data_IF_976186745422
#
_entry.id   IF_976186745422
#
_cell.length_a   1.000
_cell.length_b   1.000
_cell.length_c   1.000
_cell.angle_alpha   90.00
_cell.angle_beta   90.00
_cell.angle_gamma   90.00
#
_symmetry.space_group_name_H-M   'P 1'
#
loop_
_entity.id
_entity.type
_entity.pdbx_description
1 polymer ?
#
# COMPACT_ATOMS: atom_id res chain seq x y z
N UNK A 1 -32.08 15.27 -10.90
CA UNK A 1 -31.55 15.26 -9.29
C UNK A 1 -30.71 14.59 -8.79
N UNK A 2 -29.48 15.27 -7.98
CA UNK A 2 -28.77 14.27 -7.37
C UNK A 2 -29.13 14.26 -5.93
N UNK A 3 -28.75 12.80 -6.02
CA UNK A 3 -28.82 11.87 -4.97
C UNK A 3 -27.57 12.56 -3.84
N UNK A 4 -28.42 13.72 -2.59
CA UNK A 4 -27.71 14.17 -1.48
C UNK A 4 -27.00 12.49 -0.81
N UNK A 5 -25.55 12.42 -1.17
CA UNK A 5 -25.21 11.19 0.01
C UNK A 5 -24.99 12.15 1.49
N UNK A 6 -26.07 11.68 2.25
CA UNK A 6 -26.01 12.09 3.41
C UNK A 6 -24.46 11.45 4.40
N UNK A 7 -23.99 12.36 4.66
CA UNK A 7 -22.56 11.93 5.39
C UNK A 7 -22.95 11.64 6.74
N UNK A 8 -22.55 10.40 6.78
CA UNK A 8 -22.61 9.40 7.59
C UNK A 8 -21.63 9.92 8.77
N UNK A 9 -21.80 10.73 9.47
CA UNK A 9 -21.03 11.08 10.41
C UNK A 9 -19.83 10.28 10.85
N UNK A 10 -18.57 9.93 9.92
CA UNK A 10 -18.33 8.77 10.36
C UNK A 10 -16.93 9.28 11.91
N UNK A 11 -17.08 9.83 12.29
CA UNK A 11 -16.51 10.40 13.86
C UNK A 11 -17.10 9.72 15.26
N UNK A 12 -18.19 9.31 15.05
CA UNK A 12 -18.75 8.42 16.65
C UNK A 12 -18.84 6.99 16.44
N UNK A 13 -17.76 6.48 17.77
CA UNK A 13 -17.75 4.99 17.52
C UNK A 13 -19.25 4.70 17.95
N UNK A 14 -20.00 5.32 18.05
CA UNK A 14 -21.46 4.75 18.85
C UNK A 14 -22.30 5.03 17.72
N UNK A 15 -21.85 4.95 16.26
CA UNK A 15 -22.75 4.67 14.73
C UNK A 15 -21.82 4.55 14.03
N UNK A 16 -20.86 4.41 14.09
CA UNK A 16 -19.83 3.78 13.85
C UNK A 16 -19.30 2.18 14.12
N UNK A 17 -19.45 1.21 13.78
CA UNK A 17 -19.13 -0.10 13.98
C UNK A 17 -17.70 -0.16 14.08
N UNK A 18 -17.03 0.03 12.68
CA UNK A 18 -15.68 -0.19 12.37
C UNK A 18 -14.74 0.58 13.45
N UNK A 19 -15.17 1.70 13.81
CA UNK A 19 -14.82 2.93 14.64
C UNK A 19 -14.58 2.60 16.01
N UNK A 20 -16.06 1.78 16.27
CA UNK A 20 -15.78 1.02 17.40
C UNK A 20 -15.01 0.03 17.87
N UNK A 21 -14.96 -0.80 16.68
CA UNK A 21 -13.50 -1.88 16.46
C UNK A 21 -12.76 -1.61 16.60
N UNK A 22 -12.18 -0.58 16.40
CA UNK A 22 -10.87 -0.28 16.15
C UNK A 22 -10.27 0.59 17.62
N UNK A 23 -11.49 1.18 18.43
CA UNK A 23 -10.95 1.66 19.70
C UNK A 23 -11.00 0.45 20.71
N UNK A 24 -11.72 -0.56 20.44
CA UNK A 24 -11.73 -1.53 21.49
C UNK A 24 -10.23 -2.57 20.81
N UNK A 25 -9.78 -2.19 19.97
CA UNK A 25 -8.61 -3.37 19.32
C UNK A 25 -7.38 -2.43 20.09
N UNK A 26 -7.53 -1.02 19.98
CA UNK A 26 -6.67 -0.33 20.53
C UNK A 26 -6.01 -0.43 22.48
N UNK A 27 -7.69 -0.97 22.29
CA UNK A 27 -7.27 -1.36 24.41
C UNK A 27 -6.69 -2.68 24.45
N UNK A 28 -7.19 -3.81 23.39
CA UNK A 28 -6.47 -5.21 23.56
C UNK A 28 -6.68 -5.76 22.11
N UNK A 29 -5.39 -5.04 21.77
CA UNK A 29 -5.09 -6.31 20.30
C UNK A 29 -4.99 -7.40 19.95
N UNK A 30 -4.67 -7.98 21.15
CA UNK A 30 -4.27 -9.72 20.66
C UNK A 30 -5.34 -10.73 21.26
N UNK A 31 -6.34 -9.90 21.67
CA UNK A 31 -8.26 -10.70 22.49
C UNK A 31 -8.51 -11.44 20.76
N UNK A 32 -9.03 -12.32 20.97
CA UNK A 32 -9.93 -12.99 20.46
C UNK A 32 -10.60 -12.78 19.72
N UNK A 33 -11.29 -12.92 18.36
CA UNK A 33 -12.43 -12.13 17.90
C UNK A 33 -13.73 -12.31 18.35
N UNK A 34 -13.64 -13.30 19.41
CA UNK A 34 -15.26 -13.20 20.17
C UNK A 34 -15.03 -12.09 21.69
N UNK A 35 -14.07 -12.30 21.79
CA UNK A 35 -13.50 -10.70 23.09
C UNK A 35 -13.96 -9.62 23.07
N UNK A 36 -13.57 -9.66 21.66
CA UNK A 36 -13.51 -8.08 20.68
C UNK A 36 -15.16 -7.80 20.40
N UNK A 37 -16.09 -8.97 19.88
CA UNK A 37 -17.25 -8.16 19.75
C UNK A 37 -18.43 -8.76 21.13
N UNK A 38 -17.70 -8.92 21.93
CA UNK A 38 -17.98 -8.65 23.33
C UNK A 38 -17.88 -7.49 24.33
N UNK A 39 -16.76 -7.01 23.94
CA UNK A 39 -15.96 -5.95 23.77
C UNK A 39 -17.05 -4.56 23.40
N UNK A 40 -17.25 -4.74 22.00
CA UNK A 40 -17.68 -3.53 21.40
C UNK A 40 -19.40 -3.99 21.33
N UNK A 41 -19.91 -4.58 21.52
CA UNK A 41 -21.77 -4.43 22.18
C UNK A 41 -21.49 -4.38 23.85
N UNK A 42 -20.72 -4.21 24.43
CA UNK A 42 -20.71 -3.85 26.19
C UNK A 42 -20.50 -2.13 25.83
N UNK A 43 -19.09 -1.66 25.19
CA UNK A 43 -18.63 -0.23 25.42
C UNK A 43 -19.30 0.61 24.18
N UNK A 44 -20.08 -0.06 23.11
CA UNK A 44 -20.75 0.73 22.06
C UNK A 44 -21.98 0.73 21.59
N UNK A 45 -22.70 -0.88 22.29
CA UNK A 45 -23.72 -0.97 22.00
C UNK A 45 -24.29 -2.11 20.47
N UNK A 46 -23.17 -2.19 19.94
CA UNK A 46 -23.30 -2.53 17.87
C UNK A 46 -22.71 -4.05 18.77
N UNK A 47 -23.93 -4.80 17.55
CA UNK A 47 -23.90 -6.22 17.20
C UNK A 47 -22.82 -5.68 15.98
N UNK A 48 -21.93 -7.30 15.97
CA UNK A 48 -20.66 -6.81 14.68
C UNK A 48 -20.07 -8.52 14.61
N UNK A 49 -20.47 -8.98 13.38
CA UNK A 49 -20.15 -10.44 13.08
C UNK A 49 -18.31 -10.08 13.04
N UNK A 50 -18.04 -11.59 13.36
CA UNK A 50 -16.52 -11.94 13.48
C UNK A 50 -16.02 -11.49 12.11
N UNK A 51 -16.69 -11.97 10.68
CA UNK A 51 -15.42 -11.57 9.76
C UNK A 51 -15.47 -10.21 9.97
N UNK A 52 -16.06 -8.93 10.04
CA UNK A 52 -16.04 -7.83 9.96
C UNK A 52 -14.52 -7.28 10.87
N UNK A 53 -14.75 -7.94 12.11
CA UNK A 53 -13.39 -8.02 13.12
C UNK A 53 -12.09 -7.79 12.41
N UNK A 54 -12.35 -9.44 11.78
CA UNK A 54 -11.22 -9.89 10.81
C UNK A 54 -10.88 -8.85 9.99
N UNK A 55 -11.44 -8.64 9.29
CA UNK A 55 -11.11 -7.53 8.06
C UNK A 55 -10.22 -6.48 8.69
N UNK A 56 -10.87 -6.00 10.04
CA UNK A 56 -10.49 -4.65 10.84
C UNK A 56 -9.03 -4.80 11.39
N UNK A 57 -9.00 -6.20 11.81
CA UNK A 57 -7.52 -6.44 12.56
C UNK A 57 -6.76 -6.68 11.31
N UNK A 58 -7.24 -7.14 9.95
CA UNK A 58 -5.98 -7.20 8.23
C UNK A 58 -5.53 -6.10 8.28
N UNK A 59 -6.65 -5.50 7.94
CA UNK A 59 -6.50 -3.62 8.15
C UNK A 59 -5.37 -2.95 8.69
N UNK A 60 -5.27 -3.26 10.17
CA UNK A 60 -4.37 -2.54 11.23
C UNK A 60 -3.37 -3.14 11.12
N UNK A 61 -3.45 -4.48 11.11
CA UNK A 61 -1.86 -5.57 10.57
C UNK A 61 -1.04 -4.50 9.40
N UNK A 62 -1.91 -5.04 8.12
CA UNK A 62 -1.83 -4.27 7.03
C UNK A 62 -0.85 -2.84 7.23
N UNK A 63 -1.65 -1.78 8.03
CA UNK A 63 -1.46 -0.32 8.27
C UNK A 63 -0.59 -0.15 8.92
N UNK A 64 0.03 -1.20 10.14
CA UNK A 64 1.24 -1.08 11.08
C UNK A 64 2.40 -1.57 10.07
N UNK A 65 2.75 -2.59 9.49
CA UNK A 65 3.45 -3.24 8.57
C UNK A 65 3.85 -2.08 7.44
N UNK A 66 3.61 -1.35 7.27
CA UNK A 66 3.97 -0.06 6.72
C UNK A 66 3.60 -0.42 4.65
N UNK A 67 3.00 -1.91 4.34
CA UNK A 67 3.29 -1.98 3.14
C UNK A 67 2.09 -1.11 2.48
N UNK A 68 1.63 -0.24 3.44
CA UNK A 68 0.71 1.17 2.73
C UNK A 68 1.58 2.12 2.52
N UNK A 69 2.76 1.89 3.32
CA UNK A 69 3.83 3.13 3.25
C UNK A 69 5.29 2.85 2.69
N UNK A 70 4.92 1.39 1.52
CA UNK A 70 5.77 2.09 0.60
C UNK A 70 5.53 3.48 0.01
N UNK A 71 5.95 4.09 0.27
CA UNK A 71 6.51 5.49 -0.20
C UNK A 71 7.11 5.24 -1.61
N UNK A 72 6.58 5.13 -2.70
CA UNK A 72 7.53 5.53 -3.72
C UNK A 72 8.87 6.04 -3.06
N UNK A 73 10.14 5.18 -3.15
CA UNK A 73 11.19 5.80 -2.62
C UNK A 73 11.95 5.29 -3.90
N UNK A 74 11.90 6.89 -3.99
CA UNK A 74 12.82 7.08 -4.66
C UNK A 74 13.04 6.96 -6.55
N UNK A 75 13.12 7.50 -7.24
CA UNK A 75 13.54 7.44 -9.00
C UNK A 75 14.73 6.72 -8.82
N UNK A 76 14.80 4.68 -8.79
CA UNK A 76 15.33 4.32 -9.07
C UNK A 76 14.45 3.34 -10.15
N UNK A 77 15.27 3.08 -11.17
CA UNK A 77 14.48 2.00 -12.57
C UNK A 77 13.15 2.20 -12.55
N UNK A 78 13.07 2.66 -13.82
CA UNK A 78 11.41 1.93 -14.30
C UNK A 78 12.03 0.59 -14.91
N UNK A 79 11.02 -0.23 -14.24
CA UNK A 79 11.22 -1.95 -14.56
C UNK A 79 11.11 -1.54 -16.61
N UNK A 80 11.87 -1.98 -17.21
CA UNK A 80 11.37 -2.37 -18.09
C UNK A 80 10.05 -3.31 -19.02
N UNK A 81 9.02 -2.75 -18.14
CA UNK A 81 7.59 -3.47 -17.88
C UNK A 81 7.27 -3.43 -19.47
N UNK A 82 7.52 -3.29 -20.29
CA UNK A 82 6.92 -3.09 -21.95
C UNK A 82 8.14 -3.96 -22.54
N UNK A 83 7.66 -5.24 -23.73
CA UNK A 83 8.95 -5.48 -24.68
C UNK A 83 8.86 -4.53 -25.54
N UNK A 84 8.44 -3.09 -25.59
CA UNK A 84 8.65 -2.03 -26.87
C UNK A 84 10.23 -1.14 -26.08
N UNK A 85 10.06 -0.79 -24.45
CA UNK A 85 10.96 -0.54 -23.62
C UNK A 85 12.58 -1.50 -24.08
N UNK A 86 12.47 -3.00 -23.92
CA UNK A 86 13.40 -3.91 -24.31
C UNK A 86 13.88 -3.33 -25.36
N UNK A 87 13.06 -3.37 -26.34
CA UNK A 87 14.00 -3.33 -28.04
C UNK A 87 14.46 -1.72 -28.15
N UNK A 88 13.92 -0.65 -27.31
CA UNK A 88 14.34 0.93 -27.72
C UNK A 88 15.81 0.37 -26.87
N UNK A 89 16.12 -0.21 -25.52
CA UNK A 89 17.11 -0.33 -24.99
C UNK A 89 18.31 -0.98 -25.86
N UNK A 90 18.09 -1.84 -26.09
CA UNK A 90 18.70 -2.79 -27.55
C UNK A 90 19.41 -2.40 -28.36
N UNK A 91 18.37 -1.13 -29.32
CA UNK A 91 18.82 -0.24 -30.10
C UNK A 91 19.45 1.11 -29.83
N UNK A 92 19.59 1.79 -28.21
CA UNK A 92 20.49 2.31 -27.72
C UNK A 92 21.56 1.31 -27.33
N UNK A 93 21.92 0.66 -26.83
CA UNK A 93 23.13 -0.39 -26.75
C UNK A 93 23.87 -0.13 -27.81
N UNK A 94 23.10 -1.13 -28.94
CA UNK A 94 23.88 -1.06 -30.18
C UNK A 94 24.14 0.18 -31.05
N UNK A 95 23.45 1.14 -30.78
CA UNK A 95 23.70 2.89 -31.24
C UNK A 95 24.94 3.38 -30.69
N UNK A 96 25.25 2.49 -29.35
CA UNK A 96 26.77 3.11 -28.27
C UNK A 96 27.65 2.30 -28.75
N UNK A 97 27.56 1.04 -29.04
CA UNK A 97 28.74 0.05 -29.26
C UNK A 97 29.19 1.00 -30.68
N UNK A 98 28.29 0.93 -31.84
CA UNK A 98 28.92 1.21 -33.05
C UNK A 98 29.37 2.44 -33.14
N UNK A 99 29.30 3.50 -32.28
CA UNK A 99 29.73 4.89 -32.12
C UNK A 99 31.13 4.39 -31.58
N UNK A 100 31.30 3.61 -30.36
CA UNK A 100 32.09 4.05 -29.25
C UNK A 100 33.58 2.81 -29.82
N UNK A 101 32.93 1.98 -30.82
CA UNK A 101 33.70 0.64 -31.41
C UNK A 101 34.32 -0.01 -30.05
N UNK A 102 34.21 0.12 -28.72
CA UNK A 102 34.61 -0.68 -27.83
C UNK A 102 33.62 -1.04 -26.65
N UNK A 103 33.51 -2.19 -26.05
CA UNK A 103 32.14 -1.97 -24.86
C UNK A 103 32.93 -1.45 -23.76
N UNK A 104 34.01 -1.48 -23.35
CA UNK A 104 35.00 -0.94 -22.38
C UNK A 104 34.51 0.79 -22.43
N UNK A 105 34.74 1.49 -23.69
CA UNK A 105 34.72 2.60 -23.53
C UNK A 105 32.89 3.10 -23.77
N UNK A 106 32.15 2.11 -24.05
CA UNK A 106 30.47 2.12 -23.93
C UNK A 106 30.11 2.17 -22.64
N UNK A 107 31.00 1.44 -21.86
CA UNK A 107 30.60 1.43 -20.31
C UNK A 107 31.03 2.25 -19.61
N UNK A 108 31.93 2.89 -20.04
CA UNK A 108 33.13 3.92 -18.90
C UNK A 108 32.21 5.11 -19.34
N UNK A 109 31.87 5.82 -20.31
CA UNK A 109 30.45 6.86 -20.67
C UNK A 109 29.43 6.57 -20.07
N UNK A 110 28.93 5.69 -20.21
CA UNK A 110 27.35 4.76 -19.02
C UNK A 110 27.67 5.37 -17.79
N UNK A 111 28.97 4.90 -17.12
CA UNK A 111 29.47 5.50 -15.55
C UNK A 111 29.68 6.61 -15.45
N UNK A 112 29.87 7.61 -16.51
CA UNK A 112 30.36 9.08 -16.28
C UNK A 112 28.90 10.00 -16.32
N UNK A 113 28.11 9.50 -16.95
CA UNK A 113 26.86 10.00 -16.97
C UNK A 113 26.17 9.85 -15.87
N UNK A 114 26.14 8.32 -15.21
CA UNK A 114 25.46 8.00 -14.13
C UNK A 114 26.00 8.64 -12.71
N UNK A 115 27.50 9.27 -12.99
CA UNK A 115 28.03 10.11 -11.67
C UNK A 115 27.03 11.23 -10.86
#
# INVERSE_FOLDING_TARGET
MAKKTTSVDRSDPYKNKSLAIRNVLGKIPDAKVSVVAAAVKKDYGHDVSRPMIYMIKTKNNMASDGRVKKKRTKRSDTPMISAALWVEAIKLARQLLKATGSVANATALLKAVDG
#
